data_IF_525814559356
#
_entry.id   IF_525814559356
#
_cell.length_a   1.000
_cell.length_b   1.000
_cell.length_c   1.000
_cell.angle_alpha   90.00
_cell.angle_beta   90.00
_cell.angle_gamma   90.00
#
_symmetry.space_group_name_H-M   'P 1'
#
loop_
_entity.id
_entity.type
_entity.pdbx_description
1 polymer ?
#
# COMPACT_ATOMS: atom_id res chain seq x y z
N UNK A 1 -9.98 7.79 6.24
CA UNK A 1 -10.27 7.84 7.13
C UNK A 1 -9.74 7.45 8.17
N UNK A 2 -8.71 6.51 8.31
CA UNK A 2 -7.82 6.42 9.42
C UNK A 2 -6.58 7.31 10.13
N UNK A 3 -6.64 8.44 9.64
CA UNK A 3 -5.89 9.57 9.92
C UNK A 3 -5.87 10.25 11.90
N UNK A 4 -7.10 9.88 12.12
CA UNK A 4 -7.97 10.45 14.03
C UNK A 4 -7.57 9.19 14.42
N UNK A 5 -6.57 8.60 14.65
CA UNK A 5 -5.96 7.58 15.86
C UNK A 5 -5.20 8.24 16.46
N UNK A 6 -5.74 9.65 17.37
CA UNK A 6 -4.93 10.41 18.04
C UNK A 6 -5.82 10.98 19.44
N UNK A 7 -5.96 11.30 20.56
CA UNK A 7 -6.41 12.17 21.47
C UNK A 7 -6.02 13.14 21.17
N UNK A 8 -7.63 14.21 21.22
CA UNK A 8 -7.41 15.70 21.35
C UNK A 8 -7.47 15.69 22.59
N UNK A 9 -6.22 16.44 22.84
CA UNK A 9 -6.14 17.22 23.91
C UNK A 9 -6.34 19.24 24.24
N UNK A 10 -6.58 19.36 25.08
CA UNK A 10 -7.19 20.63 25.07
C UNK A 10 -6.20 21.47 24.70
N UNK A 11 -4.58 21.76 24.29
CA UNK A 11 -3.98 22.54 23.54
C UNK A 11 -3.69 22.12 22.10
N UNK A 12 -4.24 20.97 22.28
CA UNK A 12 -3.77 20.78 19.94
C UNK A 12 -3.83 19.12 20.14
N UNK A 13 -3.73 18.43 19.07
CA UNK A 13 -4.07 16.99 18.49
C UNK A 13 -2.57 16.68 18.85
N UNK A 14 -2.40 15.95 19.75
CA UNK A 14 -1.40 14.66 20.02
C UNK A 14 -1.86 13.69 19.50
N UNK A 15 -1.36 13.55 18.00
CA UNK A 15 -1.90 12.22 17.52
C UNK A 15 -0.54 11.09 17.56
N UNK A 16 -1.10 10.42 18.38
CA UNK A 16 -0.17 8.80 18.82
C UNK A 16 -0.05 8.47 17.16
N UNK A 17 1.12 8.16 17.54
CA UNK A 17 1.59 7.75 15.74
C UNK A 17 1.38 5.83 16.03
N UNK A 18 0.66 5.34 14.92
CA UNK A 18 1.44 3.90 14.76
C UNK A 18 1.83 3.74 13.42
N UNK A 19 2.90 2.64 13.96
CA UNK A 19 3.93 1.73 12.00
C UNK A 19 2.95 1.34 11.59
N UNK A 20 1.47 1.04 11.46
CA UNK A 20 0.66 1.03 10.83
C UNK A 20 0.25 1.88 9.76
N UNK A 21 0.46 3.20 10.02
CA UNK A 21 -0.13 4.47 9.70
C UNK A 21 1.47 4.75 9.04
N UNK A 22 2.08 5.30 8.14
CA UNK A 22 3.29 5.59 7.63
C UNK A 22 3.10 6.96 8.40
N UNK A 23 4.47 7.10 9.28
CA UNK A 23 4.77 8.36 10.60
C UNK A 23 4.85 9.34 9.50
N UNK A 24 5.59 9.81 8.43
CA UNK A 24 5.76 10.81 7.66
C UNK A 24 4.55 10.99 6.84
N UNK A 25 3.65 10.29 6.73
CA UNK A 25 2.31 10.65 5.67
C UNK A 25 1.44 11.54 6.57
N UNK A 26 1.35 11.11 7.73
CA UNK A 26 0.71 11.27 8.74
C UNK A 26 1.68 12.53 9.51
N UNK A 27 2.35 13.32 9.44
CA UNK A 27 2.85 14.34 9.85
C UNK A 27 3.02 15.71 8.91
N UNK A 28 2.99 15.57 7.24
CA UNK A 28 2.78 16.06 6.36
C UNK A 28 1.15 16.22 6.31
N UNK A 29 0.35 14.96 6.60
CA UNK A 29 -1.13 15.32 6.70
C UNK A 29 -1.58 16.40 7.53
N UNK A 30 -1.06 16.23 9.10
CA UNK A 30 -1.22 16.60 9.96
C UNK A 30 -0.97 18.14 10.26
N UNK A 31 0.47 18.69 9.49
CA UNK A 31 0.63 20.06 8.62
C UNK A 31 -0.37 20.98 8.58
N UNK A 32 -0.70 20.30 7.12
CA UNK A 32 -1.96 20.50 6.44
C UNK A 32 -3.36 20.97 7.36
N UNK A 33 -3.89 20.19 8.19
CA UNK A 33 -4.71 20.05 8.70
C UNK A 33 -5.02 21.20 10.28
N UNK A 34 -3.39 21.37 10.65
CA UNK A 34 -2.82 22.78 11.84
C UNK A 34 -3.33 23.85 10.54
N UNK A 35 -2.91 23.71 9.46
CA UNK A 35 -3.03 25.15 8.58
C UNK A 35 -4.48 25.29 8.65
N UNK A 36 -5.28 24.13 8.05
CA UNK A 36 -6.72 24.86 8.13
C UNK A 36 -7.39 25.03 9.69
N UNK A 37 -7.01 24.03 10.31
CA UNK A 37 -7.42 24.67 11.81
C UNK A 37 -7.06 26.41 12.01
N UNK A 38 -6.32 26.74 11.74
CA UNK A 38 -5.51 28.49 11.98
C UNK A 38 -6.67 29.16 11.31
N UNK A 39 -6.99 28.50 9.89
CA UNK A 39 -7.51 29.33 8.62
C UNK A 39 -9.33 28.75 8.91
N UNK A 40 -9.45 28.27 10.32
CA UNK A 40 -10.91 27.89 11.29
C UNK A 40 -11.93 26.92 9.88
N UNK A 41 -11.17 26.58 8.74
CA UNK A 41 -11.74 25.47 7.79
C UNK A 41 -10.93 24.32 7.52
N UNK A 42 -11.11 23.94 8.32
CA UNK A 42 -10.37 22.16 8.03
C UNK A 42 -10.29 21.64 6.49
N UNK A 43 -11.16 22.14 6.08
CA UNK A 43 -11.49 21.47 4.71
C UNK A 43 -10.59 22.18 3.78
N UNK A 44 -9.92 23.43 4.14
CA UNK A 44 -8.93 24.08 3.47
C UNK A 44 -7.35 23.27 3.42
N UNK A 45 -7.13 22.90 5.06
CA UNK A 45 -5.92 22.26 4.95
C UNK A 45 -6.33 21.09 3.72
N UNK A 46 -7.32 20.13 3.97
CA UNK A 46 -7.46 19.05 2.82
C UNK A 46 -7.33 19.39 1.58
N UNK A 47 -7.47 20.51 1.23
CA UNK A 47 -7.89 20.76 0.18
C UNK A 47 -6.15 21.19 -0.50
N UNK A 48 -5.47 21.68 0.42
CA UNK A 48 -3.88 22.48 -0.47
C UNK A 48 -3.47 20.44 -0.10
N UNK A 49 -3.41 19.92 0.81
CA UNK A 49 -2.72 18.81 0.56
C UNK A 49 -3.21 18.16 -0.34
N UNK A 50 -4.27 17.72 -0.77
CA UNK A 50 -4.87 17.14 -1.97
C UNK A 50 -4.86 17.29 -3.52
N UNK A 51 -4.12 18.89 -3.61
CA UNK A 51 -4.09 20.24 -4.67
C UNK A 51 -2.32 19.39 -5.08
N UNK A 52 -1.48 19.63 -3.71
CA UNK A 52 0.33 19.27 -3.67
C UNK A 52 -0.06 18.08 -4.26
N UNK A 53 -0.56 17.06 -3.12
CA UNK A 53 -0.51 15.36 -3.79
C UNK A 53 -0.80 15.13 -5.38
N UNK A 54 -1.90 15.87 -5.72
CA UNK A 54 -2.84 15.92 -7.37
C UNK A 54 -1.36 16.14 -8.10
N UNK A 55 -0.54 17.69 -8.02
CA UNK A 55 0.31 17.95 -8.60
C UNK A 55 1.35 17.44 -8.58
N UNK A 56 1.60 16.22 -7.41
CA UNK A 56 3.14 15.63 -7.60
C UNK A 56 2.68 14.62 -8.47
N UNK A 57 1.61 13.84 -8.30
CA UNK A 57 0.75 13.01 -8.94
C UNK A 57 1.40 13.23 -11.07
N UNK A 58 0.68 14.32 -11.49
CA UNK A 58 0.85 15.08 -12.65
C UNK A 58 2.43 15.02 -12.87
N UNK A 59 2.89 15.54 -12.29
CA UNK A 59 4.51 15.98 -11.92
C UNK A 59 5.23 14.50 -13.06
N UNK A 60 4.52 13.44 -12.04
CA UNK A 60 5.55 11.92 -11.84
C UNK A 60 5.00 11.26 -13.56
N UNK A 61 3.66 11.37 -13.53
CA UNK A 61 3.18 11.05 -15.08
C UNK A 61 3.59 11.84 -16.27
N UNK A 62 4.26 13.01 -15.83
CA UNK A 62 4.72 13.89 -16.96
C UNK A 62 6.11 13.62 -17.36
N UNK A 63 6.75 13.53 -16.15
CA UNK A 63 8.24 12.84 -16.33
C UNK A 63 8.40 11.24 -16.69
N UNK A 64 7.36 10.52 -16.24
CA UNK A 64 7.51 8.84 -17.32
C UNK A 64 7.14 9.00 -18.19
N UNK A 65 6.17 10.44 -18.96
CA UNK A 65 6.31 10.12 -20.18
C UNK A 65 7.48 10.57 -20.81
N UNK A 66 8.21 12.13 -20.42
CA UNK A 66 8.95 12.60 -20.76
C UNK A 66 10.10 11.68 -20.83
N UNK A 67 10.44 10.52 -19.89
CA UNK A 67 11.62 9.45 -19.72
C UNK A 67 11.13 8.61 -20.95
N UNK A 68 10.16 8.06 -21.41
CA UNK A 68 9.52 6.97 -22.38
C UNK A 68 10.02 7.49 -23.81
N UNK A 69 9.66 8.68 -23.68
CA UNK A 69 9.94 9.85 -25.20
C UNK A 69 11.98 9.82 -25.06
N UNK A 70 12.49 10.06 -23.97
CA UNK A 70 14.31 9.89 -24.30
C UNK A 70 14.38 8.49 -24.54
N UNK A 71 13.70 7.49 -24.04
CA UNK A 71 13.79 6.24 -24.53
C UNK A 71 13.18 6.22 -26.23
N UNK A 72 13.12 6.72 -26.74
CA UNK A 72 12.35 6.53 -28.14
C UNK A 72 11.13 5.56 -28.46
N UNK A 73 10.30 5.59 -27.06
CA UNK A 73 9.01 5.14 -27.50
C UNK A 73 7.69 6.34 -28.61
N UNK A 74 7.23 5.57 -29.50
CA UNK A 74 6.54 6.05 -30.34
C UNK A 74 5.41 7.38 -29.60
N UNK A 75 5.61 8.64 -30.33
CA UNK A 75 4.72 10.01 -30.14
C UNK A 75 2.89 9.57 -30.21
N UNK A 76 2.58 8.47 -30.88
CA UNK A 76 1.43 8.26 -30.57
C UNK A 76 0.90 7.29 -29.49
N UNK A 77 2.06 6.45 -29.08
CA UNK A 77 1.72 5.29 -27.74
C UNK A 77 1.42 6.66 -26.49
N UNK A 78 2.88 7.24 -26.49
CA UNK A 78 2.55 8.43 -25.16
C UNK A 78 1.49 9.42 -25.38
N UNK A 79 1.16 9.72 -26.60
CA UNK A 79 -0.34 10.18 -26.55
C UNK A 79 -1.98 9.47 -26.06
N UNK A 80 -1.62 8.31 -26.57
CA UNK A 80 -2.28 7.46 -25.51
C UNK A 80 -2.46 7.05 -24.37
N UNK A 81 -1.12 6.83 -23.74
CA UNK A 81 -0.68 6.59 -22.41
C UNK A 81 -0.96 8.00 -21.68
N UNK A 82 -1.17 8.85 -22.24
CA UNK A 82 -1.86 9.78 -21.37
C UNK A 82 -3.05 10.03 -20.99
N UNK A 83 -4.02 9.66 -22.42
CA UNK A 83 -5.67 10.00 -22.35
C UNK A 83 -6.13 8.80 -21.46
N UNK A 84 -5.06 7.76 -21.26
CA UNK A 84 -5.59 6.71 -19.90
C UNK A 84 -5.37 7.29 -18.75
N UNK A 85 -4.02 7.99 -18.55
CA UNK A 85 -3.88 8.06 -17.12
C UNK A 85 -4.86 9.70 -16.99
N UNK A 86 -5.15 10.36 -18.42
CA UNK A 86 -6.22 11.76 -18.12
C UNK A 86 -7.71 11.27 -17.38
N UNK A 87 -8.19 10.24 -18.62
CA UNK A 87 -9.63 9.79 -18.42
C UNK A 87 -9.82 8.27 -17.78
N UNK A 88 -9.45 7.81 -17.39
CA UNK A 88 -9.20 7.04 -17.30
C UNK A 88 -9.72 7.31 -15.26
N UNK A 89 -10.99 7.12 -14.58
CA UNK A 89 -11.33 7.86 -13.38
C UNK A 89 -10.33 7.42 -12.41
N UNK A 90 -9.84 6.10 -12.27
CA UNK A 90 -8.93 5.18 -11.37
C UNK A 90 -7.48 5.94 -11.09
N UNK A 91 -7.04 7.04 -12.23
CA UNK A 91 -5.73 7.48 -11.75
C UNK A 91 -5.94 9.04 -10.76
N UNK A 92 -6.67 9.96 -11.54
CA UNK A 92 -7.18 11.04 -10.38
C UNK A 92 -7.96 10.93 -9.38
N UNK A 93 -8.67 9.90 -9.31
CA UNK A 93 -9.12 10.18 -8.40
C UNK A 93 -8.24 9.24 -7.13
N UNK A 94 -7.38 8.45 -7.35
CA UNK A 94 -6.17 7.80 -6.21
C UNK A 94 -5.15 9.40 -6.16
N UNK A 95 -4.97 10.18 -6.97
CA UNK A 95 -4.13 10.76 -7.02
C UNK A 95 -4.68 11.91 -6.02
N UNK A 96 -6.08 11.87 -5.72
CA UNK A 96 -6.89 12.66 -4.18
C UNK A 96 -6.90 12.09 -3.53
N UNK A 97 -6.73 10.76 -3.62
CA UNK A 97 -7.00 10.11 -2.10
C UNK A 97 -6.18 10.46 -1.32
N UNK A 98 -6.46 10.73 -0.25
CA UNK A 98 -6.21 10.84 1.11
C UNK A 98 -5.50 9.79 2.22
N UNK A 99 -4.72 8.99 1.99
CA UNK A 99 -4.21 8.04 2.41
C UNK A 99 -2.40 7.64 1.94
N UNK A 100 -2.04 6.97 3.05
CA UNK A 100 -1.17 6.36 3.21
C UNK A 100 -0.54 5.75 1.45
N UNK A 101 -1.49 4.56 1.25
CA UNK A 101 -1.33 3.86 0.22
C UNK A 101 -1.23 4.69 -1.22
N UNK A 102 -2.04 5.92 -1.38
CA UNK A 102 -1.82 6.92 -2.24
C UNK A 102 -0.52 7.44 -2.25
N UNK A 103 0.09 7.76 -1.24
CA UNK A 103 1.47 8.63 -1.20
C UNK A 103 2.62 7.58 -1.67
N UNK A 104 2.08 6.17 -0.82
CA UNK A 104 3.32 5.54 -1.17
C UNK A 104 3.56 5.27 -2.80
N UNK A 105 1.69 4.80 -3.49
CA UNK A 105 2.31 4.44 -5.12
C UNK A 105 2.62 6.25 -6.10
N UNK A 106 2.87 7.09 -4.80
CA UNK A 106 3.30 8.40 -5.49
C UNK A 106 4.59 8.02 -5.96
N UNK A 107 5.69 8.00 -4.56
CA UNK A 107 6.57 7.39 -4.17
C UNK A 107 7.01 6.48 -5.28
N UNK A 108 6.66 5.36 -5.08
CA UNK A 108 6.59 4.09 -6.17
C UNK A 108 6.49 4.66 -7.86
N UNK A 109 5.82 5.49 -8.09
CA UNK A 109 6.04 5.84 -9.31
C UNK A 109 7.02 6.88 -9.99
N UNK A 110 7.45 7.51 -9.18
CA UNK A 110 9.05 7.87 -9.18
C UNK A 110 10.12 7.58 -8.86
N UNK A 111 10.08 6.24 -7.94
CA UNK A 111 11.18 5.23 -8.33
C UNK A 111 11.27 4.05 -9.79
N UNK A 112 9.97 4.08 -10.07
CA UNK A 112 10.25 3.31 -11.01
C UNK A 112 10.54 3.75 -12.50
N UNK A 113 10.52 5.35 -12.40
CA UNK A 113 11.37 6.33 -13.00
C UNK A 113 12.57 6.27 -13.01
N UNK A 114 12.98 6.11 -12.26
CA UNK A 114 14.58 5.72 -11.62
C UNK A 114 14.69 4.48 -12.35
N UNK A 115 14.58 3.36 -11.89
CA UNK A 115 14.20 2.28 -12.30
C UNK A 115 14.42 2.18 -13.95
N UNK A 116 14.13 2.61 -14.47
CA UNK A 116 13.64 3.00 -16.27
C UNK A 116 15.23 3.89 -16.69
N UNK A 117 15.20 4.81 -15.96
CA UNK A 117 17.38 5.44 -16.08
C UNK A 117 17.78 4.45 -15.98
N UNK A 118 18.12 3.72 -14.60
CA UNK A 118 19.15 2.82 -14.33
C UNK A 118 19.26 1.67 -15.56
N UNK A 119 18.34 1.60 -15.96
CA UNK A 119 18.47 0.08 -17.04
C UNK A 119 18.55 0.68 -18.19
N UNK A 120 18.10 1.92 -18.87
CA UNK A 120 17.74 2.45 -20.22
C UNK A 120 19.24 2.90 -20.48
N UNK A 121 20.25 3.50 -19.29
CA UNK A 121 21.29 3.69 -19.28
C UNK A 121 22.84 2.91 -19.30
N UNK A 122 21.91 1.59 -19.01
CA UNK A 122 22.64 0.49 -18.98
C UNK A 122 23.81 1.02 -17.10
N UNK A 123 22.82 1.19 -16.44
CA UNK A 123 23.56 1.65 -15.34
C UNK A 123 24.53 3.29 -15.24
N UNK A 124 25.28 3.70 -16.15
CA UNK A 124 25.55 4.80 -16.14
C UNK A 124 25.24 6.02 -15.51
N UNK A 125 24.10 6.17 -15.27
CA UNK A 125 23.11 7.21 -14.64
C UNK A 125 23.75 7.29 -13.49
N UNK A 126 24.47 6.40 -12.57
CA UNK A 126 25.05 6.24 -11.20
C UNK A 126 26.65 7.08 -11.37
N UNK A 127 26.77 7.90 -12.26
CA UNK A 127 27.78 8.97 -11.98
C UNK A 127 27.71 10.30 -12.26
N UNK A 128 26.16 10.55 -11.82
CA UNK A 128 25.40 11.34 -12.49
C UNK A 128 24.71 12.15 -10.67
N UNK A 129 25.80 12.56 -10.12
CA UNK A 129 25.29 13.17 -8.71
C UNK A 129 24.17 13.99 -8.47
N UNK A 130 23.63 14.40 -9.16
CA UNK A 130 21.55 14.76 -9.65
C UNK A 130 21.07 13.58 -9.41
N UNK A 131 21.24 12.87 -9.74
CA UNK A 131 20.28 11.30 -9.90
C UNK A 131 20.72 10.67 -8.39
N UNK A 132 22.04 10.55 -8.17
CA UNK A 132 21.97 10.36 -6.92
C UNK A 132 21.37 11.04 -5.54
N UNK A 133 21.55 11.94 -5.86
CA UNK A 133 20.78 12.94 -4.36
C UNK A 133 19.31 13.08 -4.98
N UNK A 134 18.67 12.87 -6.20
CA UNK A 134 17.10 12.35 -6.30
C UNK A 134 16.72 10.80 -6.26
N UNK A 135 17.67 10.01 -6.13
CA UNK A 135 17.26 8.67 -5.71
C UNK A 135 17.55 8.74 -4.30
N UNK A 136 18.66 9.33 -3.56
CA UNK A 136 18.44 8.93 -2.12
C UNK A 136 17.01 9.65 -1.55
N UNK A 137 16.35 10.74 -2.35
CA UNK A 137 15.24 11.27 -1.48
C UNK A 137 14.17 10.62 -1.79
N UNK A 138 13.91 9.58 -3.12
CA UNK A 138 13.14 9.30 -3.37
C UNK A 138 12.64 7.84 -2.81
N UNK A 139 13.55 6.81 -2.53
CA UNK A 139 13.92 5.65 -1.72
C UNK A 139 13.72 5.80 -0.23
N UNK A 140 14.05 7.25 0.25
CA UNK A 140 13.88 7.26 1.65
C UNK A 140 12.43 7.39 1.93
N UNK A 141 11.65 8.41 0.79
CA UNK A 141 10.42 8.77 1.03
C UNK A 141 9.89 7.22 0.77
N UNK A 142 10.02 6.39 -0.38
CA UNK A 142 9.16 5.19 -0.85
C UNK A 142 9.19 4.54 0.70
N UNK A 143 10.36 4.30 1.15
CA UNK A 143 10.59 3.13 2.30
C UNK A 143 10.04 3.73 3.86
N UNK A 144 9.82 4.87 4.03
CA UNK A 144 9.29 5.91 5.19
C UNK A 144 7.43 5.94 4.84
N UNK A 145 6.96 5.88 3.58
CA UNK A 145 5.61 5.61 2.69
C UNK A 145 4.96 4.71 3.35
N UNK A 146 5.50 3.82 3.21
CA UNK A 146 5.06 2.20 4.00
C UNK A 146 6.11 0.57 3.97
N UNK A 147 6.32 0.30 4.93
CA UNK A 147 7.18 -0.70 5.26
C UNK A 147 7.30 -1.68 4.18
N UNK A 148 6.41 -2.09 3.43
CA UNK A 148 6.60 -2.58 1.83
C UNK A 148 7.73 -2.06 0.86
N UNK A 149 7.89 -0.42 1.29
CA UNK A 149 8.71 0.13 0.44
C UNK A 149 10.31 -0.31 0.64
N UNK A 150 10.16 -0.49 1.62
CA UNK A 150 11.40 -1.48 2.15
C UNK A 150 12.39 -2.42 1.79
N UNK A 151 11.29 -3.40 1.59
CA UNK A 151 11.39 -4.94 1.22
C UNK A 151 11.60 -4.54 -0.67
N UNK A 152 10.77 -3.65 -0.99
CA UNK A 152 10.89 -3.85 -2.42
C UNK A 152 12.59 -3.00 -2.54
N UNK A 153 12.52 -2.01 -2.21
CA UNK A 153 13.73 -1.18 -2.40
C UNK A 153 15.24 -2.13 -2.45
N UNK A 154 15.00 -2.97 -0.79
CA UNK A 154 16.71 -3.62 -0.57
C UNK A 154 16.48 -4.61 -1.66
N UNK A 155 15.40 -5.27 -1.97
CA UNK A 155 15.14 -6.88 -2.81
C UNK A 155 16.06 -6.29 -4.05
N UNK A 156 15.49 -4.68 -4.62
CA UNK A 156 15.82 -3.90 -6.16
C UNK A 156 17.76 -3.60 -5.69
N UNK A 157 17.81 -3.40 -4.73
CA UNK A 157 19.26 -3.02 -3.99
C UNK A 157 20.22 -3.99 -4.74
N UNK A 158 20.05 -5.10 -4.00
CA UNK A 158 20.62 -6.26 -4.34
C UNK A 158 20.54 -6.89 -5.53
N UNK A 159 19.94 -6.96 -6.53
CA UNK A 159 19.31 -7.09 -7.81
C UNK A 159 20.57 -5.68 -8.60
N UNK A 160 20.62 -5.20 -8.23
CA UNK A 160 21.14 -3.73 -8.62
C UNK A 160 23.43 -3.88 -8.62
N UNK A 161 22.95 -4.77 -7.45
CA UNK A 161 24.43 -4.80 -6.75
C UNK A 161 25.01 -5.92 -8.13
N UNK A 162 24.22 -6.91 -8.28
CA UNK A 162 24.38 -8.64 -8.70
C UNK A 162 24.93 -8.38 -10.82
N UNK A 163 23.88 -7.32 -11.06
CA UNK A 163 23.76 -6.82 -12.31
C UNK A 163 24.65 -5.75 -12.74
N UNK A 164 24.49 -4.91 -11.86
CA UNK A 164 25.91 -3.71 -12.44
C UNK A 164 27.13 -3.70 -11.51
N UNK A 165 27.74 -5.21 -11.30
CA UNK A 165 28.95 -5.08 -11.03
C UNK A 165 30.37 -4.07 -11.56
N UNK A 166 30.02 -3.83 -12.87
CA UNK A 166 31.09 -2.67 -13.36
C UNK A 166 30.96 -1.64 -12.56
N UNK A 167 29.73 -1.40 -11.68
CA UNK A 167 29.42 0.22 -11.08
C UNK A 167 29.01 -0.17 -9.80
N UNK A 168 29.86 -1.14 -9.09
CA UNK A 168 29.13 -1.61 -7.43
C UNK A 168 30.07 -0.57 -6.54
N UNK A 169 30.60 0.00 -6.39
CA UNK A 169 31.04 0.87 -5.91
C UNK A 169 30.00 2.13 -5.88
N UNK A 170 29.31 2.60 -6.93
CA UNK A 170 28.55 3.77 -6.98
C UNK A 170 27.09 3.05 -6.88
N UNK A 171 26.53 2.13 -7.20
CA UNK A 171 25.10 1.09 -6.68
C UNK A 171 25.32 1.17 -5.28
N UNK A 172 26.24 0.78 -4.84
CA UNK A 172 26.85 0.67 -3.20
C UNK A 172 26.36 1.60 -2.64
N UNK A 173 27.10 2.87 -2.86
CA UNK A 173 27.17 4.60 -2.25
C UNK A 173 25.07 4.91 -2.62
N UNK A 174 24.94 4.77 -4.10
CA UNK A 174 24.00 5.42 -3.81
C UNK A 174 21.97 5.03 -3.67
N UNK A 175 22.55 4.07 -3.46
CA UNK A 175 21.31 2.51 -2.48
C UNK A 175 21.69 2.34 -1.65
N UNK A 176 22.79 1.93 -0.92
CA UNK A 176 22.95 1.53 0.61
C UNK A 176 23.11 3.51 1.70
N UNK A 177 22.91 4.06 1.16
CA UNK A 177 22.89 5.67 1.57
C UNK A 177 21.34 5.77 2.29
N UNK A 178 20.66 5.90 1.40
CA UNK A 178 18.66 5.94 1.73
C UNK A 178 18.52 5.05 2.84
N UNK A 179 19.17 3.24 2.62
CA UNK A 179 18.76 3.06 3.82
C UNK A 179 19.53 3.12 5.38
N UNK A 180 20.78 3.42 5.06
CA UNK A 180 20.98 3.65 6.46
C UNK A 180 20.62 5.23 6.60
N UNK A 181 20.28 5.91 5.89
CA UNK A 181 19.15 7.48 6.67
C UNK A 181 18.31 6.66 7.45
N UNK A 182 17.16 5.76 6.31
CA UNK A 182 16.31 5.43 6.85
C UNK A 182 16.03 4.61 8.44
N UNK A 183 16.84 3.31 8.45
CA UNK A 183 17.72 2.74 9.26
C UNK A 183 18.22 3.86 10.68
N UNK A 184 19.06 4.58 10.64
CA UNK A 184 19.36 5.07 11.67
C UNK A 184 19.00 6.45 11.98
N UNK A 185 18.60 7.22 11.15
CA UNK A 185 17.71 8.41 11.10
C UNK A 185 16.38 8.44 11.62
N UNK A 186 15.84 7.88 10.45
CA UNK A 186 14.14 7.87 10.65
C UNK A 186 13.30 6.81 11.74
N UNK A 187 14.34 5.42 11.51
CA UNK A 187 13.94 4.42 13.00
C UNK A 187 14.45 4.26 13.86
N UNK A 188 15.66 4.84 14.40
CA UNK A 188 16.63 4.93 14.91
C UNK A 188 16.60 6.52 16.13
N UNK A 189 15.88 7.31 15.51
CA UNK A 189 16.53 8.45 16.12
C UNK A 189 14.76 9.27 15.98
N UNK A 190 13.90 9.42 15.26
CA UNK A 190 13.36 9.84 14.79
C UNK A 190 11.83 9.12 15.76
N UNK A 191 11.44 7.87 15.56
CA UNK A 191 10.53 7.47 16.13
C UNK A 191 10.66 7.05 17.91
N UNK A 192 12.10 7.06 18.52
CA UNK A 192 11.94 6.98 19.37
C UNK A 192 11.65 8.73 20.32
N UNK A 193 12.06 9.64 19.59
CA UNK A 193 12.08 11.20 19.71
C UNK A 193 10.33 11.28 19.99
N UNK A 194 10.12 10.65 18.37
CA UNK A 194 8.29 10.73 18.29
C UNK A 194 7.40 9.95 19.28
N UNK A 195 8.26 9.17 19.79
CA UNK A 195 6.95 7.87 20.25
C UNK A 195 6.12 7.48 19.81
N UNK A 196 6.61 6.82 18.19
CA UNK A 196 6.05 6.34 16.80
C UNK A 196 5.56 4.98 17.60
N UNK A 197 4.83 4.02 17.72
CA UNK A 197 4.29 2.94 18.03
C UNK A 197 4.85 1.90 17.45
N UNK A 198 5.29 0.83 17.54
CA UNK A 198 5.77 -0.47 16.88
C UNK A 198 4.25 -1.25 16.38
N UNK A 199 4.44 -1.74 15.32
CA UNK A 199 3.55 -2.56 14.38
C UNK A 199 3.51 -3.63 15.23
N UNK A 200 2.25 -4.10 15.45
CA UNK A 200 1.91 -5.11 16.43
C UNK A 200 2.63 -6.63 15.68
N UNK A 201 3.03 -7.75 16.33
CA UNK A 201 3.26 -9.04 15.84
C UNK A 201 2.21 -9.65 14.97
N UNK A 202 1.02 -9.44 14.98
CA UNK A 202 -0.31 -9.37 14.47
C UNK A 202 -0.49 -9.61 13.14
N UNK A 203 0.21 -8.21 12.64
CA UNK A 203 0.18 -8.04 11.36
C UNK A 203 0.83 -8.58 9.88
N UNK A 204 2.34 -9.25 11.13
CA UNK A 204 3.05 -10.06 10.00
C UNK A 204 2.83 -11.32 10.15
N UNK A 205 1.85 -11.94 10.33
CA UNK A 205 1.36 -13.55 11.07
C UNK A 205 0.12 -13.89 10.08
N UNK A 206 -0.78 -12.70 9.23
CA UNK A 206 -2.10 -12.97 8.82
C UNK A 206 -1.95 -14.20 8.34
N UNK A 207 -1.13 -14.56 7.43
CA UNK A 207 -0.99 -16.00 6.60
C UNK A 207 -1.66 -16.98 7.48
N UNK A 208 -0.58 -17.02 8.74
CA UNK A 208 -0.50 -18.26 9.46
C UNK A 208 -1.70 -18.38 10.27
N UNK A 209 -2.44 -17.40 10.98
CA UNK A 209 -3.53 -17.14 11.86
C UNK A 209 -4.28 -17.69 10.61
N UNK A 210 -4.72 -17.46 9.61
CA UNK A 210 -6.15 -17.43 9.06
C UNK A 210 -5.84 -19.07 8.58
N UNK A 211 -4.78 -20.11 8.35
CA UNK A 211 -4.46 -21.08 8.20
C UNK A 211 -4.75 -21.60 9.74
N UNK A 212 -4.62 -21.40 10.56
CA UNK A 212 -4.79 -21.80 11.87
C UNK A 212 -6.42 -21.67 12.32
N UNK A 213 -7.21 -20.67 11.94
CA UNK A 213 -8.24 -20.32 11.83
C UNK A 213 -9.27 -21.16 11.29
N UNK A 214 -9.03 -21.48 9.86
CA UNK A 214 -9.15 -22.97 8.99
C UNK A 214 -9.72 -23.98 9.59
N UNK A 215 -8.27 -23.98 9.72
CA UNK A 215 -7.72 -25.88 10.82
C UNK A 215 -8.67 -25.84 11.53
N UNK A 216 -8.76 -24.98 12.63
CA UNK A 216 -9.96 -25.44 13.80
C UNK A 216 -11.00 -25.15 13.29
N UNK A 217 -11.49 -24.47 12.42
CA UNK A 217 -12.82 -24.33 12.24
C UNK A 217 -13.73 -25.80 11.54
N UNK A 218 -12.65 -26.72 10.68
CA UNK A 218 -13.20 -28.00 10.22
C UNK A 218 -12.72 -29.07 10.99
N UNK A 219 -11.25 -29.27 11.69
CA UNK A 219 -10.83 -30.17 12.00
C UNK A 219 -10.73 -29.57 13.83
N UNK A 220 -11.66 -29.52 14.46
CA UNK A 220 -11.59 -28.97 15.83
C UNK A 220 -11.32 -30.64 16.72
N UNK A 221 -12.03 -31.04 16.48
CA UNK A 221 -11.75 -32.57 17.25
C UNK A 221 -10.59 -33.18 16.94
N UNK A 222 -9.73 -32.78 15.77
CA UNK A 222 -8.38 -33.82 16.15
C UNK A 222 -7.07 -32.74 16.57
N UNK A 223 -7.74 -31.75 17.03
CA UNK A 223 -6.58 -30.73 17.75
C UNK A 223 -6.46 -31.53 18.98
N UNK A 224 -5.20 -31.64 19.42
CA UNK A 224 -4.57 -32.27 20.89
C UNK A 224 -4.60 -31.35 22.02
N UNK A 225 -4.67 -31.75 22.83
CA UNK A 225 -4.23 -30.84 23.99
C UNK A 225 -2.99 -29.74 24.05
N UNK A 226 -2.08 -30.31 23.56
CA UNK A 226 -0.55 -29.63 23.48
C UNK A 226 -0.77 -28.61 22.51
N UNK A 227 -1.27 -28.95 21.71
CA UNK A 227 -1.59 -28.18 20.44
C UNK A 227 -2.35 -26.73 20.37
N UNK A 228 -4.05 -27.05 21.02
CA UNK A 228 -4.79 -26.13 22.15
C UNK A 228 -3.89 -25.12 22.79
N UNK A 229 -3.33 -25.43 23.44
CA UNK A 229 -2.71 -24.99 24.80
C UNK A 229 -1.63 -23.89 24.24
N UNK A 230 -0.79 -24.88 22.75
CA UNK A 230 0.14 -23.31 22.19
C UNK A 230 -0.21 -22.49 21.69
N UNK A 231 -1.59 -22.79 21.20
CA UNK A 231 -2.20 -21.72 20.13
C UNK A 231 -3.04 -20.78 21.12
N UNK A 232 -3.09 -21.11 22.43
CA UNK A 232 -4.46 -20.76 23.24
C UNK A 232 -3.43 -19.08 23.81
N UNK A 233 -2.16 -19.69 23.77
CA UNK A 233 -0.82 -18.95 24.81
C UNK A 233 -0.81 -17.54 23.15
N UNK A 234 -0.81 -17.30 22.18
CA UNK A 234 -1.22 -16.68 20.95
C UNK A 234 -2.52 -16.24 20.60
N UNK A 235 -3.20 -17.01 20.23
CA UNK A 235 -4.71 -16.62 19.62
C UNK A 235 -5.87 -16.95 20.92
N UNK A 236 -7.16 -16.67 20.64
CA UNK A 236 -8.05 -16.55 21.91
C UNK A 236 -8.64 -18.04 20.71
N UNK A 237 -8.34 -19.38 21.26
CA UNK A 237 -8.42 -20.85 20.60
C UNK A 237 -9.82 -20.62 20.31
N UNK A 238 -10.78 -20.19 21.39
CA UNK A 238 -12.19 -20.70 21.72
C UNK A 238 -13.30 -19.92 20.34
N UNK A 239 -12.38 -18.89 20.06
CA UNK A 239 -13.02 -17.69 18.96
C UNK A 239 -12.54 -18.00 17.95
N UNK A 240 -11.55 -18.39 17.50
CA UNK A 240 -10.68 -18.11 16.24
C UNK A 240 -11.39 -19.06 14.73
N UNK A 241 -11.76 -20.02 15.37
CA UNK A 241 -12.76 -20.73 14.22
C UNK A 241 -14.33 -19.61 13.64
N UNK A 242 -14.65 -19.40 14.57
CA UNK A 242 -15.76 -18.78 14.54
C UNK A 242 -15.55 -17.37 13.71
N UNK A 243 -14.27 -16.78 13.94
CA UNK A 243 -14.10 -15.39 13.55
C UNK A 243 -13.25 -15.93 11.90
N UNK A 244 -12.94 -17.23 11.56
CA UNK A 244 -12.34 -17.44 10.04
C UNK A 244 -13.59 -16.81 9.22
N UNK A 245 -12.68 -15.79 8.06
CA UNK A 245 -13.28 -15.61 7.18
C UNK A 245 -12.38 -15.12 5.73
N UNK A 246 -12.52 -16.34 4.75
CA UNK A 246 -11.97 -16.42 3.72
C UNK A 246 -10.94 -15.49 3.02
N UNK A 247 -11.89 -14.00 3.10
CA UNK A 247 -11.34 -12.99 2.22
C UNK A 247 -10.62 -12.07 3.30
N UNK A 248 -10.49 -12.23 4.51
CA UNK A 248 -10.07 -10.85 5.48
C UNK A 248 -9.66 -11.97 6.97
N UNK A 249 -8.71 -11.63 7.02
CA UNK A 249 -7.72 -12.12 8.24
C UNK A 249 -8.07 -11.19 9.29
N UNK A 250 -8.18 -10.01 9.14
CA UNK A 250 -8.55 -8.78 10.44
C UNK A 250 -10.01 -9.62 11.80
N UNK A 251 -10.67 -10.50 11.59
CA UNK A 251 -11.50 -11.30 12.34
C UNK A 251 -10.47 -11.58 13.18
N UNK A 252 -9.40 -12.75 12.69
CA UNK A 252 -8.50 -13.60 13.36
C UNK A 252 -7.64 -12.72 14.01
N UNK A 253 -6.84 -12.10 13.37
CA UNK A 253 -5.89 -11.07 13.78
C UNK A 253 -6.42 -10.45 15.33
N UNK A 254 -7.85 -9.92 15.31
CA UNK A 254 -8.20 -9.32 16.36
C UNK A 254 -7.88 -10.08 17.86
N UNK A 255 -8.05 -11.51 17.81
CA UNK A 255 -7.74 -12.63 19.14
C UNK A 255 -6.35 -12.96 19.12
N UNK A 256 -5.65 -11.99 18.77
CA UNK A 256 -3.87 -12.54 19.30
C UNK A 256 -3.69 -11.55 20.72
N UNK A 257 -3.24 -12.54 21.36
CA UNK A 257 -2.73 -12.20 22.45
C UNK A 257 -1.86 -11.20 22.52
N UNK A 258 -1.60 -10.00 22.83
CA UNK A 258 -0.03 -8.94 22.97
C UNK A 258 0.68 -9.40 24.73
N UNK A 259 0.31 -10.22 25.48
CA UNK A 259 0.81 -11.13 26.60
C UNK A 259 1.60 -12.08 25.81
N UNK A 260 1.25 -12.23 24.55
CA UNK A 260 2.37 -13.87 24.04
C UNK A 260 4.24 -13.22 23.64
N UNK A 261 4.83 -14.34 24.66
CA UNK A 261 6.82 -13.96 24.34
C UNK A 261 6.99 -14.97 23.28
N UNK A 262 7.65 -14.32 23.17
CA UNK A 262 8.90 -14.68 22.11
C UNK A 262 8.84 -16.47 22.02
N UNK A 263 8.63 -17.47 23.39
CA UNK A 263 8.66 -18.31 23.37
C UNK A 263 7.38 -18.96 22.79
N UNK A 264 6.45 -18.22 23.10
CA UNK A 264 5.00 -18.43 23.16
C UNK A 264 4.72 -18.92 21.46
N UNK A 265 5.43 -17.76 20.56
CA UNK A 265 5.14 -17.82 19.55
C UNK A 265 5.83 -18.41 18.65
N UNK A 266 7.13 -19.12 18.90
CA UNK A 266 8.15 -20.15 18.90
C UNK A 266 7.17 -21.62 18.87
N UNK A 267 6.87 -21.60 20.20
CA UNK A 267 5.44 -22.91 20.13
C UNK A 267 4.48 -23.06 19.41
N UNK A 268 3.73 -21.90 19.24
CA UNK A 268 3.04 -21.92 18.05
C UNK A 268 3.57 -22.07 16.67
N UNK A 269 4.44 -21.49 16.26
CA UNK A 269 4.88 -21.91 14.89
C UNK A 269 5.50 -23.70 14.67
N UNK A 270 5.91 -24.26 15.56
CA UNK A 270 6.08 -25.40 15.67
C UNK A 270 4.64 -26.05 15.35
N UNK A 271 3.85 -26.04 15.82
CA UNK A 271 2.21 -26.87 16.58
C UNK A 271 1.55 -26.04 14.67
N UNK A 272 1.78 -25.08 14.02
CA UNK A 272 0.86 -24.61 13.21
C UNK A 272 1.84 -25.49 11.80
N UNK A 273 3.68 -25.95 12.11
CA UNK A 273 3.52 -26.24 10.56
C UNK A 273 3.41 -27.87 10.91
N UNK A 274 2.99 -28.21 12.06
CA UNK A 274 2.44 -30.08 12.31
C UNK A 274 1.15 -30.29 11.87
N UNK A 275 0.51 -29.14 12.34
CA UNK A 275 -1.08 -29.39 11.84
C UNK A 275 -1.17 -29.06 10.76
N UNK A 276 -0.40 -28.42 9.67
CA UNK A 276 -0.66 -28.10 7.74
C UNK A 276 0.59 -29.10 7.41
N UNK A 277 1.19 -30.23 7.98
CA UNK A 277 1.70 -31.15 7.37
C UNK A 277 0.68 -32.40 7.55
N UNK A 278 -0.22 -32.22 8.61
CA UNK A 278 -1.33 -32.90 9.28
C UNK A 278 -2.24 -32.97 7.97
N UNK A 279 -2.76 -31.27 7.67
CA UNK A 279 -4.10 -31.21 6.81
C UNK A 279 -3.24 -30.37 5.82
N UNK A 280 -2.37 -30.36 5.10
CA UNK A 280 -1.56 -29.47 3.72
C UNK A 280 -2.96 -28.78 2.90
N UNK A 281 -3.69 -29.18 2.61
CA UNK A 281 -5.23 -29.04 1.75
C UNK A 281 -5.52 -27.59 2.31
N UNK A 282 -5.86 -27.94 3.80
CA UNK A 282 -6.42 -26.33 4.18
C UNK A 282 -5.60 -25.19 4.50
N UNK A 283 -4.44 -25.80 4.14
CA UNK A 283 -3.46 -24.45 4.65
C UNK A 283 -3.41 -23.92 3.16
N UNK A 284 -3.59 -24.54 2.41
CA UNK A 284 -3.43 -24.03 0.49
C UNK A 284 -4.60 -23.58 0.65
N UNK A 285 -5.91 -23.91 0.86
CA UNK A 285 -7.11 -23.77 0.41
C UNK A 285 -7.47 -21.96 1.24
N UNK A 286 -6.62 -21.41 2.45
CA UNK A 286 -6.72 -20.75 3.62
C UNK A 286 -5.74 -19.76 2.74
N UNK A 287 -4.80 -20.11 2.03
CA UNK A 287 -3.81 -19.15 0.97
C UNK A 287 -4.06 -18.57 -0.13
N UNK A 288 -4.97 -19.55 -0.58
CA UNK A 288 -5.87 -19.53 -2.01
C UNK A 288 -7.23 -18.65 -2.19
N UNK A 289 -7.92 -18.87 -0.78
CA UNK A 289 -9.10 -18.21 -0.33
C UNK A 289 -8.44 -16.91 -0.05
N UNK A 290 -7.67 -16.41 0.83
CA UNK A 290 -7.19 -14.86 1.12
C UNK A 290 -6.81 -14.03 -0.04
N UNK A 291 -6.53 -14.48 -1.12
CA UNK A 291 -5.42 -14.14 -2.40
C UNK A 291 -5.90 -14.42 -3.85
N UNK A 292 -7.02 -15.47 -4.08
CA UNK A 292 -7.16 -15.84 -5.41
C UNK A 292 -8.07 -14.18 -6.44
N UNK A 293 -8.45 -13.41 -6.35
CA UNK A 293 -8.76 -12.05 -6.67
C UNK A 293 -7.36 -11.22 -7.21
N UNK A 294 -6.09 -11.58 -6.57
CA UNK A 294 -4.93 -11.25 -7.05
C UNK A 294 -4.57 -11.93 -8.49
N UNK A 295 -4.81 -12.97 -8.63
CA UNK A 295 -4.47 -13.32 -9.79
C UNK A 295 -5.65 -14.04 -10.70
N UNK A 296 -7.12 -14.09 -10.29
CA UNK A 296 -7.74 -14.38 -11.01
C UNK A 296 -8.61 -13.87 -11.69
N UNK A 297 -8.70 -13.53 -13.23
CA UNK A 297 -8.88 -12.07 -13.38
C UNK A 297 -10.05 -11.92 -13.87
N UNK A 298 -11.56 -13.34 -13.67
CA UNK A 298 -12.85 -13.59 -14.43
C UNK A 298 -13.91 -13.07 -13.26
N UNK A 299 -12.87 -13.38 -11.33
CA UNK A 299 -13.82 -13.07 -10.50
C UNK A 299 -14.24 -11.96 -10.52
N UNK A 300 -15.10 -11.40 -11.17
CA UNK A 300 -15.76 -9.85 -10.70
C UNK A 300 -16.35 -10.13 -9.16
N UNK A 301 -15.32 -9.88 -8.17
CA UNK A 301 -16.38 -9.18 -6.50
C UNK A 301 -17.01 -8.17 -6.44
N UNK A 302 -18.17 -8.03 -6.31
CA UNK A 302 -18.82 -6.42 -6.08
C UNK A 302 -17.95 -5.68 -5.10
N UNK A 303 -16.79 -5.88 -4.67
CA UNK A 303 -15.92 -4.88 -3.61
C UNK A 303 -14.92 -4.57 -4.65
N UNK A 304 -14.47 -4.72 -5.46
CA UNK A 304 -13.72 -3.02 -6.64
C UNK A 304 -14.25 -1.52 -5.87
N UNK A 305 -13.28 -0.93 -6.37
CA UNK A 305 -13.57 0.28 -5.82
C UNK A 305 -14.51 0.78 -5.01
N UNK A 306 -13.99 0.55 -3.53
CA UNK A 306 -14.47 1.34 -2.89
C UNK A 306 -14.06 2.99 -2.29
N UNK A 307 -13.97 3.43 -3.89
CA UNK A 307 -14.26 4.92 -3.78
C UNK A 307 -15.47 4.84 -3.08
N UNK A 308 -15.82 4.79 -1.91
CA UNK A 308 -17.04 5.75 -0.79
C UNK A 308 -16.64 7.08 -1.49
N UNK A 309 -16.74 7.84 -1.83
CA UNK A 309 -17.03 9.38 -2.70
C UNK A 309 -18.11 9.89 -1.53
N UNK A 310 -18.19 9.24 -0.54
CA UNK A 310 -19.24 9.81 0.41
C UNK A 310 -18.29 11.33 0.62
N UNK A 311 -19.36 12.02 0.79
CA UNK A 311 -19.58 13.45 1.67
C UNK A 311 -18.47 13.29 2.90
N UNK A 312 -17.62 14.13 3.05
CA UNK A 312 -17.38 14.59 4.28
C UNK A 312 -18.48 14.65 5.42
N UNK A 313 -19.45 14.48 5.23
CA UNK A 313 -20.14 14.19 6.52
C UNK A 313 -18.91 13.57 7.33
N UNK A 314 -18.33 14.47 8.37
CA UNK A 314 -17.53 13.80 8.86
C UNK A 314 -18.46 13.53 10.32
N UNK A 315 -18.37 11.98 10.66
CA UNK A 315 -18.75 11.75 11.23
C UNK A 315 -20.29 11.65 12.13
N UNK A 316 -21.15 11.88 11.37
CA UNK A 316 -22.29 10.52 11.51
C UNK A 316 -23.13 9.91 11.57
N UNK A 317 -21.61 8.95 10.93
CA UNK A 317 -21.99 7.36 10.58
C UNK A 317 -20.89 6.88 11.06
N UNK A 318 -19.75 6.99 12.06
CA UNK A 318 -18.59 6.42 11.73
C UNK A 318 -18.70 5.44 13.26
N UNK A 319 -17.62 4.69 12.97
CA UNK A 319 -17.86 3.42 14.21
C UNK A 319 -18.13 4.09 15.89
N UNK A 320 -18.38 4.13 16.68
CA UNK A 320 -18.89 4.60 18.16
C UNK A 320 -17.34 4.71 19.09
N UNK A 321 -16.33 3.74 18.75
CA UNK A 321 -14.97 4.46 18.80
C UNK A 321 -14.49 5.56 18.34
N UNK A 322 -14.87 6.31 17.18
CA UNK A 322 -14.42 7.33 16.82
C UNK A 322 -15.13 8.92 17.09
N UNK A 323 -16.19 8.70 17.68
CA UNK A 323 -17.05 9.60 18.31
C UNK A 323 -16.59 10.24 19.72
N UNK A 324 -15.74 9.27 20.31
CA UNK A 324 -15.11 9.60 21.40
C UNK A 324 -14.02 10.29 21.62
N UNK A 325 -13.43 10.87 19.98
CA UNK A 325 -11.99 10.87 19.82
C UNK A 325 -11.77 12.64 19.38
N UNK A 326 -13.21 12.71 18.79
CA UNK A 326 -12.98 14.17 18.03
C UNK A 326 -14.76 14.72 18.74
N UNK A 327 -14.49 15.86 19.68
CA UNK A 327 -15.56 16.34 20.28
C UNK A 327 -16.37 17.31 18.71
N UNK A 328 -17.67 17.09 19.09
CA UNK A 328 -18.89 17.45 18.38
C UNK A 328 -18.66 19.30 17.91
N UNK A 329 -18.09 19.53 19.29
CA UNK A 329 -17.86 21.27 19.53
C UNK A 329 -16.41 21.03 18.48
N UNK A 330 -15.72 20.45 18.68
CA UNK A 330 -14.55 21.00 17.46
C UNK A 330 -14.99 20.51 15.82
N UNK A 331 -15.62 19.94 15.39
CA UNK A 331 -16.15 19.85 14.34
C UNK A 331 -16.55 21.11 13.91
N UNK A 332 -17.85 21.39 14.43
CA UNK A 332 -18.51 22.60 14.39
C UNK A 332 -17.96 24.24 14.43
N UNK A 333 -17.11 24.17 15.17
CA UNK A 333 -16.05 25.09 15.50
C UNK A 333 -15.29 25.47 14.39
N UNK A 334 -14.68 24.12 13.68
CA UNK A 334 -13.93 24.32 12.40
C UNK A 334 -14.39 24.14 11.24
N UNK A 335 -15.93 24.27 11.00
CA UNK A 335 -16.72 24.04 9.63
C UNK A 335 -16.20 23.15 9.07
N UNK A 336 -16.05 21.34 9.25
CA UNK A 336 -15.81 20.63 8.67
C UNK A 336 -16.53 20.19 7.37
N UNK A 337 -17.81 21.05 6.87
CA UNK A 337 -18.45 20.28 5.85
C UNK A 337 -17.98 20.64 4.30
N UNK A 338 -18.69 19.85 3.58
CA UNK A 338 -17.89 20.05 2.16
C UNK A 338 -18.20 21.45 1.79
N UNK A 339 -18.32 22.42 1.14
CA UNK A 339 -18.40 23.61 0.27
C UNK A 339 -20.44 23.10 -0.14
N UNK A 340 -20.90 23.94 -0.02
CA UNK A 340 -22.35 23.60 -0.60
C UNK A 340 -22.35 23.84 -2.21
N UNK A 341 -21.78 24.38 -3.10
CA UNK A 341 -21.78 24.90 -4.52
C UNK A 341 -21.12 23.91 -5.07
N UNK A 342 -20.49 22.85 -4.42
CA UNK A 342 -19.61 21.81 -5.01
C UNK A 342 -20.12 20.54 -5.46
N UNK A 343 -21.75 20.71 -4.52
CA UNK A 343 -22.70 19.63 -4.64
C UNK A 343 -22.84 19.12 -6.19
N UNK A 344 -23.41 19.76 -7.26
CA UNK A 344 -23.77 19.09 -8.04
C UNK A 344 -22.57 18.68 -9.10
N UNK A 345 -20.98 19.10 -9.23
CA UNK A 345 -20.16 19.15 -9.79
C UNK A 345 -19.80 17.32 -8.92
N UNK A 346 -20.04 17.18 -7.91
CA UNK A 346 -19.51 16.19 -7.33
C UNK A 346 -20.26 15.11 -7.55
N UNK A 347 -21.84 15.17 -8.14
CA UNK A 347 -22.94 14.50 -7.98
C UNK A 347 -22.76 13.99 -9.73
N UNK A 348 -21.82 15.14 -10.59
CA UNK A 348 -21.63 14.50 -11.78
C UNK A 348 -20.37 13.40 -11.96
N UNK A 349 -19.34 13.71 -10.97
CA UNK A 349 -18.31 13.28 -11.08
C UNK A 349 -18.63 11.13 -10.74
N UNK A 350 -19.73 11.67 -9.12
CA UNK A 350 -20.23 10.04 -9.06
C UNK A 350 -20.40 9.41 -10.28
N UNK A 351 -21.12 10.37 -10.80
CA UNK A 351 -21.98 10.06 -12.40
C UNK A 351 -21.01 8.94 -13.38
N UNK A 352 -20.18 9.82 -13.77
CA UNK A 352 -19.37 9.67 -14.60
C UNK A 352 -18.42 8.21 -14.00
N UNK A 353 -18.12 8.30 -12.71
CA UNK A 353 -17.17 7.34 -12.28
C UNK A 353 -17.45 5.57 -12.56
N UNK A 354 -19.07 5.79 -11.77
CA UNK A 354 -20.47 4.69 -11.81
C UNK A 354 -20.58 3.96 -13.28
N UNK A 355 -20.05 5.21 -14.39
CA UNK A 355 -20.56 4.56 -15.83
C UNK A 355 -19.51 4.04 -16.36
N UNK A 356 -18.33 4.87 -15.95
CA UNK A 356 -17.02 4.15 -16.79
C UNK A 356 -16.84 2.95 -15.97
N UNK A 357 -17.00 2.56 -14.87
CA UNK A 357 -17.04 1.40 -14.22
C UNK A 357 -17.72 0.07 -14.86
N UNK A 358 -18.50 0.47 -15.31
CA UNK A 358 -19.48 -0.47 -16.08
C UNK A 358 -19.15 -0.83 -17.65
N UNK A 359 -17.38 -0.02 -18.09
CA UNK A 359 -17.25 0.19 -19.31
C UNK A 359 -16.47 -1.38 -19.30
N UNK A 360 -16.43 -2.30 -20.38
CA UNK A 360 -15.31 -3.54 -20.06
C UNK A 360 -14.22 -3.50 -19.54
N UNK A 361 -13.15 -3.18 -21.03
CA UNK A 361 -11.70 -2.28 -20.70
C UNK A 361 -11.64 -1.35 -19.67
N UNK A 362 -12.38 -0.28 -19.03
CA UNK A 362 -11.70 0.68 -18.02
C UNK A 362 -12.00 -0.14 -16.98
N UNK A 363 -12.77 -1.37 -16.40
CA UNK A 363 -13.23 -1.93 -15.51
C UNK A 363 -12.20 -2.78 -15.03
N UNK A 364 -11.43 -3.03 -16.55
CA UNK A 364 -10.10 -3.92 -15.76
C UNK A 364 -8.86 -3.62 -14.95
N UNK A 365 -8.69 -2.34 -15.23
CA UNK A 365 -7.91 -1.29 -13.90
C UNK A 365 -8.58 -1.02 -12.49
N UNK A 366 -9.21 -1.72 -12.64
CA UNK A 366 -9.94 -1.62 -11.15
C UNK A 366 -10.31 -2.91 -10.41
N UNK A 367 -9.64 -4.21 -11.47
CA UNK A 367 -9.53 -5.62 -11.12
C UNK A 367 -8.05 -5.81 -11.11
N UNK A 368 -7.91 -6.22 -9.50
CA UNK A 368 -6.53 -6.53 -9.56
C UNK A 368 -5.83 -7.56 -10.06
N UNK A 369 -6.76 -9.05 -10.26
CA UNK A 369 -5.98 -10.09 -11.03
C UNK A 369 -5.89 -9.82 -12.20
N UNK A 370 -6.66 -8.91 -13.06
CA UNK A 370 -6.24 -8.57 -14.64
C UNK A 370 -4.92 -7.76 -14.75
N UNK A 371 -4.80 -6.52 -13.37
CA UNK A 371 -3.53 -6.20 -13.45
C UNK A 371 -1.88 -6.60 -13.48
N UNK A 372 -2.84 -8.21 -12.57
CA UNK A 372 -1.59 -8.92 -12.66
C UNK A 372 -1.54 -9.96 -13.94
N UNK A 373 -2.17 -9.81 -14.47
CA UNK A 373 -2.05 -10.72 -15.87
C UNK A 373 -1.69 -9.41 -16.78
N UNK A 374 -2.09 -8.51 -16.50
CA UNK A 374 -1.42 -7.29 -17.33
C UNK A 374 0.27 -7.37 -17.48
N UNK A 375 0.71 -6.79 -16.32
CA UNK A 375 1.92 -7.25 -15.70
C UNK A 375 2.43 -8.34 -16.78
N UNK A 376 1.93 -9.64 -16.13
CA UNK A 376 2.89 -11.23 -17.00
C UNK A 376 2.94 -10.66 -18.41
N UNK A 377 1.97 -10.42 -18.85
CA UNK A 377 1.75 -9.99 -20.47
C UNK A 377 3.10 -9.18 -21.13
N UNK A 378 2.81 -8.06 -20.12
CA UNK A 378 3.66 -7.15 -20.74
C UNK A 378 5.57 -7.76 -20.56
N UNK A 379 5.37 -8.72 -19.29
CA UNK A 379 6.70 -9.11 -18.72
C UNK A 379 7.25 -10.51 -20.30
N UNK A 380 5.97 -10.74 -20.87
CA UNK A 380 6.27 -12.12 -21.23
C UNK A 380 6.32 -11.52 -23.03
N UNK A 381 5.89 -10.28 -23.01
CA UNK A 381 6.58 -9.63 -24.38
C UNK A 381 7.93 -9.15 -24.48
N UNK A 382 8.25 -8.81 -23.57
CA UNK A 382 9.98 -8.41 -23.69
C UNK A 382 10.40 -9.79 -23.40
N UNK A 383 10.64 -11.08 -23.03
CA UNK A 383 10.80 -12.36 -22.37
C UNK A 383 10.79 -12.59 -24.10
N UNK A 384 9.76 -13.12 -24.92
CA UNK A 384 9.95 -13.11 -26.06
C UNK A 384 11.17 -12.32 -27.19
N UNK A 385 11.23 -11.12 -26.85
CA UNK A 385 11.79 -10.31 -27.82
C UNK A 385 13.32 -10.26 -26.90
N UNK A 386 13.37 -10.95 -25.79
CA UNK A 386 15.26 -11.65 -25.53
C UNK A 386 15.65 -10.05 -24.82
N UNK A 387 14.32 -8.54 -24.27
CA UNK A 387 14.88 -7.89 -24.23
C UNK A 387 15.37 -8.10 -22.24
N UNK A 388 16.40 -8.55 -22.10
CA UNK A 388 16.51 -8.84 -20.27
C UNK A 388 16.48 -7.29 -19.47
N UNK A 389 17.33 -6.58 -19.92
CA UNK A 389 17.30 -5.22 -19.60
C UNK A 389 15.94 -4.74 -19.29
N UNK A 390 15.10 -5.27 -20.19
CA UNK A 390 13.94 -4.36 -19.59
C UNK A 390 12.95 -5.58 -18.57
N UNK A 391 12.95 -6.66 -18.88
CA UNK A 391 12.58 -7.53 -17.92
C UNK A 391 13.11 -7.30 -16.42
N UNK A 392 14.05 -6.84 -16.23
CA UNK A 392 14.58 -6.73 -14.90
C UNK A 392 13.98 -5.58 -13.92
N UNK A 393 13.44 -4.57 -14.96
CA UNK A 393 12.11 -3.14 -14.12
C UNK A 393 11.22 -3.93 -13.74
N UNK A 394 10.75 -4.99 -14.21
CA UNK A 394 9.77 -5.40 -13.74
C UNK A 394 9.24 -6.05 -12.05
N UNK A 395 10.78 -6.19 -11.71
CA UNK A 395 11.47 -6.71 -10.30
C UNK A 395 10.34 -6.38 -9.04
N UNK A 396 10.58 -4.90 -9.25
CA UNK A 396 9.89 -4.10 -8.08
C UNK A 396 8.49 -4.18 -8.35
N UNK A 397 7.61 -4.69 -9.42
CA UNK A 397 6.50 -4.66 -9.71
C UNK A 397 6.18 -6.40 -9.45
N UNK A 398 6.34 -7.05 -9.53
CA UNK A 398 6.46 -8.56 -9.14
C UNK A 398 6.59 -8.64 -7.58
N UNK A 399 7.72 -7.96 -7.05
CA UNK A 399 7.46 -7.82 -5.60
C UNK A 399 6.41 -6.98 -4.67
N UNK A 400 5.77 -5.91 -5.44
CA UNK A 400 4.51 -5.74 -5.17
C UNK A 400 3.29 -7.06 -5.15
N UNK A 401 3.34 -7.20 -5.90
CA UNK A 401 2.46 -8.58 -6.33
C UNK A 401 2.88 -9.42 -5.24
N UNK A 402 3.78 -9.89 -4.63
CA UNK A 402 4.16 -10.69 -4.17
C UNK A 402 3.54 -10.32 -3.04
N UNK A 403 3.71 -8.90 -2.43
CA UNK A 403 3.31 -8.15 -1.40
C UNK A 403 1.99 -8.52 -1.02
N UNK A 404 1.12 -8.19 -2.01
CA UNK A 404 -0.35 -8.70 -1.81
C UNK A 404 -0.76 -10.07 -1.59
N UNK A 405 -0.26 -11.16 -2.09
CA UNK A 405 -0.18 -12.22 -1.64
C UNK A 405 -0.18 -12.42 -0.33
N UNK A 406 0.50 -11.92 0.26
CA UNK A 406 0.99 -11.96 1.90
C UNK A 406 -0.31 -11.13 2.43
N UNK A 407 -0.60 -10.34 1.65
CA UNK A 407 -1.61 -9.23 2.52
C UNK A 407 -3.27 -10.06 3.44
N UNK A 408 -3.26 -9.23 4.33
CA UNK A 408 -4.41 -9.49 5.23
C UNK A 408 -5.94 -9.39 4.54
N UNK A 409 -6.15 -9.07 3.57
CA UNK A 409 -6.72 -8.50 2.39
C UNK A 409 -7.15 -9.12 1.28
N UNK A 410 -8.01 -10.17 0.96
CA UNK A 410 -7.98 -10.49 -0.68
C UNK A 410 -8.87 -9.21 -1.63
N UNK A 411 -8.94 -9.04 -2.66
CA UNK A 411 -9.68 -8.17 -3.77
C UNK A 411 -9.14 -6.74 -2.98
N UNK A 412 -8.47 -6.33 -2.91
CA UNK A 412 -7.74 -4.86 -2.34
C UNK A 412 -7.07 -3.97 -3.38
N UNK A 413 -7.81 -3.25 -4.25
CA UNK A 413 -7.41 -2.83 -5.36
C UNK A 413 -6.11 -1.74 -4.86
N UNK A 414 -6.13 -0.76 -3.48
CA UNK A 414 -4.84 -0.44 -3.04
C UNK A 414 -3.78 -0.91 -2.70
N UNK A 415 -3.57 -2.42 -2.40
CA UNK A 415 -2.50 -2.68 -2.42
C UNK A 415 -1.67 -3.01 -3.49
N UNK A 416 -2.39 -3.10 -4.50
CA UNK A 416 -1.61 -3.44 -6.20
C UNK A 416 -1.59 -2.28 -7.41
N UNK A 417 -2.29 -1.04 -6.74
CA UNK A 417 -2.34 0.44 -7.48
C UNK A 417 -1.03 0.75 -7.66
N UNK A 418 0.37 0.34 -6.66
CA UNK A 418 1.38 0.98 -7.12
C UNK A 418 1.61 0.12 -8.64
N UNK A 419 1.33 -0.87 -8.64
CA UNK A 419 1.57 -1.93 -10.19
C UNK A 419 0.54 -1.08 -11.41
N UNK A 420 -0.86 -0.52 -10.67
CA UNK A 420 -1.61 -0.40 -11.76
C UNK A 420 -1.16 1.16 -12.24
N UNK A 421 -0.51 1.75 -11.68
CA UNK A 421 -0.41 3.07 -11.83
C UNK A 421 0.89 3.00 -13.09
N UNK A 422 1.59 1.80 -12.93
CA UNK A 422 2.85 1.60 -14.28
C UNK A 422 1.98 1.10 -15.48
N UNK A 423 0.56 0.11 -16.04
CA UNK A 423 0.24 -0.67 -16.78
C UNK A 423 0.16 0.83 -17.44
N UNK A 424 -0.17 1.38 -18.03
CA UNK A 424 -0.18 2.41 -18.88
C UNK A 424 1.18 2.05 -19.61
N UNK A 425 2.26 2.38 -18.85
CA UNK A 425 3.50 2.62 -19.29
C UNK A 425 4.34 1.35 -19.85
N UNK A 426 3.95 0.47 -19.23
CA UNK A 426 4.09 -1.07 -19.58
C UNK A 426 3.96 -1.39 -21.22
#
# INVERSE_FOLDING_TARGET
PTILQGQLTSDGINILYSNDHPFIHTQILGFFIKIGIRLKHVSWGYGIYTFLQMSAYIMGISLLLATLNKFAVNQLLLKVVLFIYALIPVFPLYSILVGGDAFFSLMFLYFMIEVIWIFGTKGEIFYNKKFDGIMIITAFLLMAAKNQGLYVFCMFFIICLIYFRKYFRKVLISMFVPILCFQFIYVGMIFPICKVGVVGEQEKLSICFQQTARYIKYYKDEVTKEEKNAINKVLDYEKIGNKYNPELADPVKKTYKTSATSTDLNNYFFVWLKMGLKHPVEYIEAFIANTYAYYAPLLTTNRGLYLKLNSMKFYKKTRPSVKDVIPQTFINKNNCESPRGLKKIRKTVIIFCKLTYHIPVINWLYNPGIITWLMFMAFFVFWTRKEYDSMITFIPLFLIFGICLLSPKNNNLRYIYPTCCMIPAM
#
